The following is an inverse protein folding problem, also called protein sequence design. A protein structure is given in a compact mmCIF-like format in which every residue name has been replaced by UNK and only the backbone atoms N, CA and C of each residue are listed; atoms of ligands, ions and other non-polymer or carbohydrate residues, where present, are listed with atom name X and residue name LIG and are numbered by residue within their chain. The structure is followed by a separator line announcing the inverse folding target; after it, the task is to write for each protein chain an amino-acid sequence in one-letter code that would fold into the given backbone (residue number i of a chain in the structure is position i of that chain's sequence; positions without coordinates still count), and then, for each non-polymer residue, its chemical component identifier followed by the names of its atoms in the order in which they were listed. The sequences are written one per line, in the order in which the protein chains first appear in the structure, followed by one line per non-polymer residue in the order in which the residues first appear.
data_IF_512107972514
#
_entry.id   IF_512107972514
#
_cell.length_a   1.000
_cell.length_b   1.000
_cell.length_c   1.000
_cell.angle_alpha   90.00
_cell.angle_beta   90.00
_cell.angle_gamma   90.00
#
_symmetry.space_group_name_H-M   'P 1'
#
loop_
_entity.id
_entity.type
_entity.pdbx_description
1 polymer ?
#
# COMPACT_ATOMS: atom_id res chain seq x y z
N UNK A 1 4.62 4.63 19.94
CA UNK A 1 4.07 4.22 19.30
C UNK A 1 3.34 3.50 19.55
N UNK A 2 3.13 2.75 19.34
CA UNK A 2 3.06 2.50 19.24
C UNK A 2 2.49 1.49 18.68
N UNK A 3 2.62 1.32 18.01
CA UNK A 3 3.00 0.39 17.84
C UNK A 3 1.99 -0.38 17.01
N UNK A 4 1.11 0.11 16.53
CA UNK A 4 0.47 -0.77 15.65
C UNK A 4 1.03 -0.82 14.39
N UNK A 5 2.59 -0.95 14.32
CA UNK A 5 2.89 -1.01 12.69
C UNK A 5 3.42 -2.27 12.75
N UNK A 6 2.99 -2.94 11.51
CA UNK A 6 2.50 -3.85 10.96
C UNK A 6 4.23 -4.50 10.76
N UNK A 7 4.99 -5.45 10.73
CA UNK A 7 6.31 -5.85 10.10
C UNK A 7 5.94 -6.63 9.13
N UNK A 8 6.86 -6.28 7.87
CA UNK A 8 6.63 -7.31 7.20
C UNK A 8 7.47 -8.67 7.46
N UNK A 9 7.19 -9.64 6.79
CA UNK A 9 8.10 -10.74 6.59
C UNK A 9 8.69 -11.28 5.59
N UNK A 10 9.52 -10.53 5.20
CA UNK A 10 10.31 -11.01 3.81
C UNK A 10 10.78 -12.11 3.23
N UNK A 11 10.66 -12.96 4.55
CA UNK A 11 10.65 -14.64 4.19
C UNK A 11 9.36 -15.11 3.81
N UNK A 12 8.46 -14.44 3.60
CA UNK A 12 6.86 -14.67 3.82
C UNK A 12 6.54 -14.04 2.70
N UNK A 13 6.48 -14.11 1.48
CA UNK A 13 5.87 -13.58 0.89
C UNK A 13 4.10 -13.34 0.89
N UNK A 14 3.90 -12.13 0.65
CA UNK A 14 1.77 -12.38 0.96
C UNK A 14 1.66 -11.10 0.03
N UNK A 15 0.29 -10.77 -0.03
CA UNK A 15 0.15 -9.96 -1.33
C UNK A 15 -0.44 -8.13 -0.54
N UNK A 16 0.51 -7.29 -1.10
CA UNK A 16 0.67 -5.54 0.09
C UNK A 16 0.05 -4.87 -1.57
N UNK A 17 -0.70 -4.15 -0.70
CA UNK A 17 -1.59 -3.49 -1.53
C UNK A 17 -0.94 -1.27 -1.12
N UNK A 18 -0.46 -1.18 -1.77
CA UNK A 18 0.34 0.58 -1.54
C UNK A 18 -1.45 1.66 -1.97
N UNK A 19 -1.39 2.18 -1.19
CA UNK A 19 -2.23 3.38 -1.51
C UNK A 19 -1.16 4.66 -1.87
N UNK A 20 -1.22 4.64 -3.34
CA UNK A 20 -0.58 6.16 -3.69
C UNK A 20 1.54 5.55 -3.89
N UNK A 21 1.28 4.54 -4.54
CA UNK A 21 2.30 3.53 -4.80
C UNK A 21 3.10 4.19 -5.63
N UNK A 22 2.77 5.22 -6.33
CA UNK A 22 4.12 6.16 -7.09
C UNK A 22 4.79 7.24 -6.50
N UNK A 23 4.61 7.37 -5.09
CA UNK A 23 5.41 8.15 -4.04
C UNK A 23 6.81 7.66 -4.01
N UNK A 24 7.76 8.34 -3.60
CA UNK A 24 9.21 8.09 -3.81
C UNK A 24 9.42 6.95 -3.03
N UNK A 25 9.02 6.89 -1.74
CA UNK A 25 9.10 6.24 -0.71
C UNK A 25 8.48 4.48 -0.96
N UNK A 26 7.23 4.81 -1.85
CA UNK A 26 6.18 3.78 -1.71
C UNK A 26 6.64 2.88 -2.58
N UNK A 27 7.22 3.72 -3.92
CA UNK A 27 7.66 2.36 -5.32
C UNK A 27 9.17 2.24 -4.69
N UNK A 28 9.68 2.88 -3.50
CA UNK A 28 11.20 1.73 -3.55
C UNK A 28 10.74 0.77 -3.04
N UNK A 29 9.64 0.81 -1.66
CA UNK A 29 9.53 -0.25 -0.79
C UNK A 29 8.76 -1.53 -1.90
N UNK A 30 7.87 -0.79 -3.07
CA UNK A 30 7.33 -1.81 -3.78
C UNK A 30 7.80 -2.54 -4.56
N UNK A 31 9.21 -2.09 -4.82
CA UNK A 31 10.45 -2.63 -6.14
C UNK A 31 11.37 -3.94 -4.86
N UNK A 32 11.32 -3.45 -3.87
CA UNK A 32 12.15 -4.56 -2.89
C UNK A 32 10.83 -5.24 -2.74
N UNK A 33 10.15 -4.95 -2.24
CA UNK A 33 8.92 -6.57 -2.41
C UNK A 33 8.76 -7.18 -3.40
N UNK A 34 8.50 -6.54 -4.88
CA UNK A 34 8.44 -7.43 -5.66
C UNK A 34 9.99 -8.02 -6.10
N UNK A 35 11.32 -7.66 -5.82
CA UNK A 35 12.23 -8.26 -6.05
C UNK A 35 12.41 -9.69 -5.05
N UNK A 36 11.22 -9.89 -3.81
CA UNK A 36 11.28 -10.85 -3.04
C UNK A 36 10.37 -11.74 -2.94
N UNK A 37 9.14 -11.58 -4.21
CA UNK A 37 8.45 -12.60 -4.72
C UNK A 37 7.30 -12.42 -4.20
N UNK A 38 7.00 -11.15 -3.31
CA UNK A 38 5.34 -10.51 -2.96
C UNK A 38 4.36 -10.27 -3.93
N UNK A 39 3.44 -10.07 -4.23
CA UNK A 39 2.40 -9.47 -4.88
C UNK A 39 2.08 -8.15 -4.50
N UNK A 40 2.45 -7.57 -5.40
CA UNK A 40 2.24 -6.13 -5.07
C UNK A 40 1.08 -5.33 -6.28
N UNK A 41 0.35 -4.57 -5.63
CA UNK A 41 -0.46 -3.94 -6.48
C UNK A 41 -0.73 -2.38 -5.73
N UNK A 42 -0.90 -1.41 -6.10
CA UNK A 42 -1.08 -0.20 -5.72
C UNK A 42 -2.19 0.93 -6.30
N UNK A 43 -2.49 1.93 -5.81
CA UNK A 43 -2.94 2.60 -6.33
C UNK A 43 -2.77 4.41 -6.65
N UNK A 44 -2.25 5.05 -7.55
CA UNK A 44 -1.92 6.73 -7.50
C UNK A 44 -3.26 7.31 -8.63
N UNK A 45 -3.48 8.79 -8.38
CA UNK A 45 -3.66 9.52 -8.79
C UNK A 45 -3.74 9.85 -10.35
N UNK A 46 -2.41 9.42 -10.82
CA UNK A 46 -1.67 9.76 -12.14
C UNK A 46 -0.59 8.63 -12.29
N UNK A 47 -0.29 8.73 -13.50
CA UNK A 47 0.51 8.11 -13.87
C UNK A 47 2.23 8.59 -13.88
N UNK A 48 2.90 8.10 -13.70
CA UNK A 48 4.42 8.13 -13.49
C UNK A 48 5.42 7.44 -14.06
N UNK A 49 6.56 8.08 -14.27
CA UNK A 49 7.60 7.08 -14.79
C UNK A 49 8.12 5.92 -13.44
N UNK A 50 8.05 6.38 -12.30
CA UNK A 50 7.66 5.27 -11.40
C UNK A 50 6.47 4.02 -11.43
N UNK A 51 5.13 4.83 -11.71
CA UNK A 51 4.34 3.95 -11.48
C UNK A 51 4.38 2.70 -13.36
N UNK A 52 4.87 3.48 -13.78
CA UNK A 52 5.70 2.24 -15.16
C UNK A 52 5.96 1.53 -15.00
N UNK A 53 7.09 1.70 -14.13
CA UNK A 53 8.84 1.35 -14.02
C UNK A 53 7.80 -0.26 -13.22
N UNK A 54 7.01 0.25 -12.46
CA UNK A 54 6.47 -0.57 -10.98
C UNK A 54 6.01 -1.57 -12.44
N UNK A 55 5.08 -1.30 -13.08
CA UNK A 55 3.84 -2.17 -13.56
C UNK A 55 4.90 -3.14 -14.51
N UNK A 56 6.17 -2.50 -15.02
CA UNK A 56 6.63 -3.22 -16.46
C UNK A 56 7.45 -4.63 -14.80
N UNK A 57 7.72 -4.24 -13.65
CA UNK A 57 8.27 -5.21 -12.82
C UNK A 57 7.07 -6.02 -12.53
N UNK A 58 6.16 -6.51 -12.36
CA UNK A 58 4.77 -7.00 -12.19
C UNK A 58 4.39 -6.70 -11.12
N UNK A 59 3.87 -5.19 -11.14
CA UNK A 59 2.73 -4.54 -9.98
C UNK A 59 1.86 -4.54 -11.02
N UNK A 60 0.98 -4.57 -10.14
CA UNK A 60 -0.47 -4.46 -10.43
C UNK A 60 -1.15 -2.79 -10.16
N UNK A 61 -1.27 -2.07 -11.37
CA UNK A 61 -1.26 -0.09 -10.84
C UNK A 61 -2.40 -0.06 -11.23
N UNK A 62 -3.31 0.60 -10.55
CA UNK A 62 -4.85 1.45 -10.70
C UNK A 62 -4.89 3.05 -10.66
N UNK A 63 -4.63 3.27 -11.84
CA UNK A 63 -4.77 5.09 -11.58
C UNK A 63 -6.20 4.94 -11.36
N UNK A 64 -6.73 5.87 -10.08
CA UNK A 64 -7.93 6.72 -9.71
C UNK A 64 -8.04 5.70 -8.56
N UNK A 65 -8.10 6.32 -7.32
CA UNK A 65 -8.30 5.64 -6.04
C UNK A 65 -9.35 5.33 -5.68
N UNK A 66 -9.93 4.26 -5.33
CA UNK A 66 -11.43 3.79 -5.81
C UNK A 66 -11.83 2.33 -4.35
N UNK A 67 -12.59 2.51 -3.86
CA UNK A 67 -12.91 1.67 -2.87
C UNK A 67 -13.00 0.21 -3.69
N UNK A 68 -13.43 0.06 -4.78
CA UNK A 68 -13.25 -1.42 -5.48
C UNK A 68 -11.78 -1.57 -5.98
N UNK A 69 -10.65 -1.11 -5.44
CA UNK A 69 -9.51 -1.34 -5.46
C UNK A 69 -8.83 -2.12 -4.01
N UNK A 70 -9.83 -1.82 -3.02
CA UNK A 70 -9.04 -2.64 -1.89
C UNK A 70 -10.34 -3.96 -2.01
N UNK A 71 -9.63 -5.38 -1.98
CA UNK A 71 -10.66 -7.08 -1.98
C UNK A 71 -9.64 -7.17 -0.80
N UNK A 72 -10.93 -8.34 -0.20
CA UNK A 72 -10.63 -9.09 0.75
C UNK A 72 -8.90 -10.04 0.75
N UNK A 73 -8.42 -10.03 -0.58
CA UNK A 73 -7.63 -10.73 -0.56
C UNK A 73 -6.47 -10.25 -0.42
N UNK A 74 -5.92 -8.95 -0.10
CA UNK A 74 -5.09 -8.33 0.09
C UNK A 74 -4.71 -8.65 1.85
N UNK A 75 -3.31 -8.80 1.96
CA UNK A 75 -2.59 -9.04 2.80
C UNK A 75 -2.13 -8.04 3.82
N UNK A 76 -2.06 -7.11 3.12
CA UNK A 76 -1.70 -5.73 4.16
C UNK A 76 -1.82 -4.63 3.17
N UNK A 77 -2.30 -3.72 3.58
CA UNK A 77 -1.96 -2.23 2.79
C UNK A 77 -0.92 -1.41 3.37
N UNK A 78 -0.22 -0.66 3.04
CA UNK A 78 0.94 0.23 3.34
C UNK A 78 0.26 2.02 2.55
N UNK A 79 0.08 2.77 3.62
CA UNK A 79 -0.27 3.97 2.77
C UNK A 79 0.69 5.10 4.10
N UNK A 80 0.39 6.74 4.10
CA UNK A 80 1.70 7.37 4.40
C UNK A 80 0.57 8.17 4.98
N UNK A 81 1.20 9.30 5.88
CA UNK A 81 0.71 9.85 6.78
C UNK A 81 -0.38 10.87 6.35
N UNK A 82 0.53 11.60 4.91
CA UNK A 82 -0.15 11.97 4.00
C UNK A 82 -1.42 12.22 3.46
N UNK A 83 -2.10 10.72 3.41
CA UNK A 83 -3.39 10.15 3.03
C UNK A 83 -4.35 11.32 3.24
N UNK A 84 -5.10 11.87 2.27
CA UNK A 84 -6.21 12.46 3.11
C UNK A 84 -7.38 11.58 3.44
N UNK A 85 -8.26 11.87 4.78
CA UNK A 85 -8.73 11.49 5.24
C UNK A 85 -10.17 10.88 4.22
N UNK A 86 -10.18 11.43 3.23
CA UNK A 86 -11.57 11.37 2.30
C UNK A 86 -11.65 10.17 0.94
N UNK A 87 -10.22 9.96 1.00
CA UNK A 87 -9.49 8.99 0.33
C UNK A 87 -10.74 7.72 0.43
N UNK A 88 -10.77 7.45 -0.84
CA UNK A 88 -12.07 6.31 -0.65
C UNK A 88 -11.42 4.74 -0.62
N UNK A 89 -10.11 4.64 -0.79
CA UNK A 89 -9.30 3.20 -0.44
C UNK A 89 -9.50 3.37 1.45
N UNK A 90 -8.92 4.61 1.95
CA UNK A 90 -8.17 4.82 2.84
C UNK A 90 -9.63 4.64 3.86
N UNK A 91 -11.02 4.68 3.32
CA UNK A 91 -12.32 5.02 3.69
C UNK A 91 -13.44 3.35 4.36
N UNK A 92 -12.83 2.54 2.99
CA UNK A 92 -13.15 1.16 3.04
C UNK A 92 -11.99 0.74 3.78
N UNK A 93 -10.46 0.88 3.76
CA UNK A 93 -10.29 0.25 4.55
C UNK A 93 -10.38 0.58 6.28
N UNK A 94 -10.82 1.65 6.71
CA UNK A 94 -11.11 2.14 8.01
C UNK A 94 -12.40 0.71 8.15
N UNK A 95 -13.22 1.05 7.35
CA UNK A 95 -14.40 0.38 7.86
C UNK A 95 -14.47 -0.52 7.85
N UNK A 96 -13.60 -1.85 6.86
CA UNK A 96 -13.09 -3.04 7.11
C UNK A 96 -12.57 -3.78 8.18
N UNK A 97 -11.82 -2.47 8.37
CA UNK A 97 -10.89 -3.12 9.50
C UNK A 97 -11.68 -3.16 10.99
N UNK A 98 -12.80 -2.06 11.17
CA UNK A 98 -13.50 -2.02 11.77
C UNK A 98 -14.79 -3.11 12.23
N UNK A 99 -15.60 -3.53 11.13
CA UNK A 99 -16.42 -4.32 10.67
C UNK A 99 -16.15 -5.91 10.85
N UNK A 100 -15.13 -6.39 10.09
CA UNK A 100 -14.89 -7.62 9.76
C UNK A 100 -13.53 -8.18 9.92
N UNK A 101 -12.71 -7.43 9.95
CA UNK A 101 -10.79 -7.74 10.00
C UNK A 101 -10.45 -7.96 9.32
N UNK A 102 -11.35 -8.21 8.04
CA UNK A 102 -10.69 -8.67 6.56
C UNK A 102 -9.26 -8.76 6.74
N UNK A 103 -8.43 -7.37 6.98
CA UNK A 103 -7.11 -6.32 6.72
C UNK A 103 -6.99 -6.21 7.86
N UNK A 104 -6.30 -7.28 8.73
CA UNK A 104 -5.89 -7.06 9.79
C UNK A 104 -4.38 -6.31 9.67
N UNK A 105 -4.02 -6.71 8.95
CA UNK A 105 -2.28 -5.92 8.94
C UNK A 105 -2.41 -4.69 7.93
N UNK A 106 -2.63 -3.74 8.82
CA UNK A 106 -2.24 -2.33 8.08
C UNK A 106 -1.05 -1.76 8.33
N UNK A 107 -0.22 -0.97 7.53
CA UNK A 107 0.83 -0.76 7.79
C UNK A 107 1.22 0.88 7.55
N UNK A 108 1.59 1.92 7.91
CA UNK A 108 1.89 2.77 7.43
C UNK A 108 3.14 3.33 7.55
N UNK A 109 3.60 3.53 6.13
CA UNK A 109 4.87 4.29 5.60
C UNK A 109 4.93 5.70 6.07
N UNK A 110 6.09 5.72 7.19
CA UNK A 110 6.23 6.91 7.71
C UNK A 110 6.72 7.95 6.70
N UNK A 111 6.47 9.14 5.90
CA UNK A 111 7.33 9.89 5.33
C UNK A 111 8.79 9.90 6.18
N UNK A 112 9.22 9.87 5.08
CA UNK A 112 11.07 9.55 6.00
C UNK A 112 11.13 11.23 6.57
N UNK A 113 11.04 11.12 6.97
CA UNK A 113 11.04 12.26 8.07
C UNK A 113 11.05 12.21 8.48
N UNK A 114 10.61 12.24 8.16
CA UNK A 114 10.21 12.55 8.98
C UNK A 114 10.92 12.64 10.13
N UNK A 115 11.41 12.83 10.26
CA UNK A 115 12.03 13.37 10.75
C UNK A 115 12.53 13.94 10.57
N UNK A 116 12.71 14.30 10.90
CA UNK A 116 13.33 15.09 11.06
C UNK A 116 13.60 14.94 11.24
#
# INVERSE_FOLDING_TARGET
MTGTMYQLDFNHPVWVHFIGIGGISMSGLAEILLGRGFRVSGSDGKESELTRKLAADGAEIFYGQRAGNISDGIDVVVYTAAIHPDNPEFQILAFLTMKFEPLKNVATAAPSNTGP
#
